data_IF_355380783047
#
_entry.id   IF_355380783047
#
_cell.length_a   1.000
_cell.length_b   1.000
_cell.length_c   1.000
_cell.angle_alpha   90.00
_cell.angle_beta   90.00
_cell.angle_gamma   90.00
#
_symmetry.space_group_name_H-M   'P 1'
#
loop_
_entity.id
_entity.type
_entity.pdbx_description
1 polymer ?
#
# COMPACT_ATOMS: atom_id res chain seq x y z
N UNK A 1 1.55 20.78 -9.71
CA UNK A 1 1.18 19.63 -10.57
C UNK A 1 0.77 18.63 -9.78
N UNK A 2 -0.79 18.79 -9.43
CA UNK A 2 -1.91 18.03 -8.69
C UNK A 2 -1.97 17.00 -9.67
N UNK A 3 -1.06 15.52 -9.26
CA UNK A 3 -1.36 14.22 -9.79
C UNK A 3 -3.04 13.73 -9.57
N UNK A 4 -4.25 13.63 -10.40
CA UNK A 4 -5.84 13.58 -10.42
C UNK A 4 -5.05 11.75 -9.45
N UNK A 5 -5.54 11.96 -8.32
CA UNK A 5 -6.03 10.32 -7.75
C UNK A 5 -6.98 9.81 -8.44
N UNK A 6 -6.63 8.57 -9.33
CA UNK A 6 -7.63 8.01 -9.91
C UNK A 6 -9.08 7.75 -9.29
N UNK A 7 -10.56 8.38 -9.79
CA UNK A 7 -11.95 8.70 -9.45
C UNK A 7 -12.04 7.49 -8.11
N UNK A 8 -12.27 8.08 -6.97
CA UNK A 8 -12.98 7.79 -5.85
C UNK A 8 -14.22 8.09 -5.56
N UNK A 9 -14.81 7.46 -6.56
CA UNK A 9 -16.38 6.83 -6.12
C UNK A 9 -16.77 5.70 -6.86
N UNK A 10 -17.68 5.08 -5.91
CA UNK A 10 -18.11 3.65 -5.82
C UNK A 10 -18.79 3.20 -7.16
N UNK A 11 -17.49 1.77 -7.50
CA UNK A 11 -18.28 1.14 -8.73
C UNK A 11 -17.64 -0.41 -8.29
N UNK A 12 -18.05 -1.10 -8.76
CA UNK A 12 -17.61 -2.59 -8.16
C UNK A 12 -16.56 -2.67 -8.28
N UNK A 13 -15.57 -2.75 -7.20
CA UNK A 13 -14.00 -2.87 -7.41
C UNK A 13 -13.15 -3.70 -7.88
N UNK A 14 -12.99 -3.69 -9.25
CA UNK A 14 -12.13 -3.84 -9.97
C UNK A 14 -11.01 -4.51 -9.30
N UNK A 15 -10.90 -5.61 -9.87
CA UNK A 15 -9.30 -5.98 -8.80
C UNK A 15 -7.97 -5.21 -9.30
N UNK A 16 -7.51 -5.21 -8.24
CA UNK A 16 -6.02 -4.12 -8.33
C UNK A 16 -4.79 -4.92 -9.39
N UNK A 17 -4.76 -4.40 -10.01
CA UNK A 17 -2.55 -4.76 -10.69
C UNK A 17 -1.78 -4.96 -9.86
N UNK A 18 -1.06 -5.55 -10.19
CA UNK A 18 0.04 -5.65 -9.77
C UNK A 18 1.16 -4.33 -9.50
N UNK A 19 1.01 -3.20 -10.18
CA UNK A 19 1.21 -2.33 -10.93
C UNK A 19 0.74 -1.21 -9.58
N UNK A 20 -0.74 -1.30 -9.41
CA UNK A 20 -1.21 -0.67 -8.28
C UNK A 20 -1.19 -1.24 -7.12
N UNK A 21 -0.97 -2.45 -7.02
CA UNK A 21 -1.03 -2.81 -5.32
C UNK A 21 0.55 -2.89 -4.93
N UNK A 22 1.71 -2.49 -6.23
CA UNK A 22 3.25 -1.58 -5.66
C UNK A 22 2.46 -0.15 -5.00
N UNK A 23 1.77 0.59 -6.06
CA UNK A 23 1.81 1.98 -5.68
C UNK A 23 0.66 1.96 -3.91
N UNK A 24 0.24 1.10 -3.69
CA UNK A 24 -0.82 1.21 -2.46
C UNK A 24 0.14 0.71 -1.35
N UNK A 25 1.01 -0.25 -1.44
CA UNK A 25 2.19 -1.14 -0.49
C UNK A 25 3.34 0.09 0.03
N UNK A 26 3.58 1.17 -1.09
CA UNK A 26 4.60 2.13 -1.56
C UNK A 26 4.37 3.17 -0.31
N UNK A 27 2.91 3.97 -0.78
CA UNK A 27 2.44 4.78 -0.79
C UNK A 27 1.70 4.96 1.11
N UNK A 28 1.68 3.83 1.54
CA UNK A 28 0.82 3.40 3.03
C UNK A 28 1.79 3.94 3.41
N UNK A 29 3.06 3.47 3.62
CA UNK A 29 3.94 4.72 4.44
C UNK A 29 3.77 5.99 5.03
N UNK A 30 3.09 6.79 4.32
CA UNK A 30 3.21 8.19 3.88
C UNK A 30 2.21 8.57 4.71
N UNK A 31 0.62 7.58 3.60
CA UNK A 31 -1.02 8.10 4.26
C UNK A 31 -1.36 6.57 4.48
N UNK A 32 -2.17 6.40 6.10
CA UNK A 32 -3.02 5.36 5.80
C UNK A 32 -4.10 4.86 4.56
N UNK A 33 -4.16 3.96 4.47
CA UNK A 33 -4.83 2.76 3.59
C UNK A 33 -6.30 3.44 4.25
N UNK A 34 -7.23 3.38 2.93
CA UNK A 34 -8.35 3.51 3.10
C UNK A 34 -8.97 1.75 3.64
N UNK A 35 -10.37 1.57 3.74
CA UNK A 35 -11.06 0.17 4.31
C UNK A 35 -11.16 -0.20 2.56
N UNK A 36 -11.46 0.33 1.89
CA UNK A 36 -11.49 -0.32 0.58
C UNK A 36 -10.20 -0.77 -0.06
N UNK A 37 -9.04 0.40 0.42
CA UNK A 37 -7.72 -0.39 -0.18
C UNK A 37 -6.83 -1.48 0.58
N UNK A 38 -7.14 -1.37 1.77
CA UNK A 38 -6.81 -2.82 2.33
C UNK A 38 -7.54 -4.07 1.86
N UNK A 39 -8.88 -4.47 1.69
CA UNK A 39 -9.61 -5.10 1.04
C UNK A 39 -9.25 -5.52 -0.13
N UNK A 40 -8.69 -4.42 -1.33
CA UNK A 40 -8.91 -4.94 -2.61
C UNK A 40 -7.34 -5.17 -2.50
N UNK A 41 -6.34 -4.84 -1.13
CA UNK A 41 -4.79 -5.30 -1.74
C UNK A 41 -4.84 -6.81 -0.91
N UNK A 42 -5.56 -6.98 0.06
CA UNK A 42 -5.55 -8.60 0.92
C UNK A 42 -6.55 -9.41 -0.05
N UNK A 43 -7.23 -8.91 -0.83
CA UNK A 43 -7.63 -10.55 -2.32
C UNK A 43 -6.58 -10.38 -3.03
N UNK A 44 -5.93 -9.59 -3.88
CA UNK A 44 -4.87 -9.49 -4.21
C UNK A 44 -3.61 -10.32 -4.34
N UNK A 45 -3.26 -10.07 -2.60
CA UNK A 45 -2.50 -10.76 -2.25
C UNK A 45 -2.92 -12.44 -1.77
N UNK A 46 -4.27 -12.67 -1.73
CA UNK A 46 -3.96 -14.01 -1.78
C UNK A 46 -3.55 -15.27 -3.02
N UNK A 47 -3.25 -14.53 -4.28
CA UNK A 47 -3.41 -15.08 -5.39
C UNK A 47 -2.12 -14.62 -6.27
N UNK A 48 -1.18 -13.39 -5.53
CA UNK A 48 0.07 -13.36 -6.46
C UNK A 48 0.86 -13.22 -5.74
N UNK A 49 1.73 -14.47 -5.56
CA UNK A 49 3.12 -14.60 -4.89
C UNK A 49 4.30 -13.43 -4.78
N UNK A 50 3.85 -12.96 -6.42
CA UNK A 50 5.44 -11.94 -6.49
C UNK A 50 5.06 -10.93 -5.40
N UNK A 51 3.57 -10.83 -5.48
CA UNK A 51 3.22 -9.10 -4.27
C UNK A 51 2.91 -9.80 -2.75
N UNK A 52 3.19 -10.82 -2.79
CA UNK A 52 3.04 -11.68 -1.23
C UNK A 52 4.98 -11.69 -1.10
N UNK A 53 5.87 -11.59 -1.61
CA UNK A 53 7.59 -11.57 -1.56
C UNK A 53 7.41 -10.14 -1.34
N UNK A 54 7.04 -9.04 -2.63
CA UNK A 54 7.16 -7.65 -2.45
C UNK A 54 6.41 -6.87 -1.22
N UNK A 55 5.24 -7.17 -0.79
CA UNK A 55 4.51 -6.93 0.18
C UNK A 55 5.54 -7.17 1.50
N UNK A 56 6.28 -8.24 1.94
CA UNK A 56 7.17 -8.50 3.07
C UNK A 56 8.59 -8.10 2.92
N UNK A 57 8.94 -7.66 1.40
CA UNK A 57 10.07 -7.23 1.70
C UNK A 57 9.97 -5.63 1.72
N UNK A 58 8.81 -5.12 1.51
CA UNK A 58 8.70 -3.52 1.88
C UNK A 58 8.66 -3.22 3.17
N UNK A 59 7.26 -4.25 3.84
CA UNK A 59 6.99 -3.97 5.07
C UNK A 59 8.20 -4.10 6.55
N UNK A 60 9.75 -5.07 5.93
CA UNK A 60 10.78 -4.97 6.48
C UNK A 60 11.59 -3.99 5.71
N UNK A 61 12.08 -3.52 5.02
CA UNK A 61 12.35 -2.67 4.42
C UNK A 61 12.11 -0.88 5.44
N UNK A 62 10.56 -1.12 5.43
CA UNK A 62 9.88 0.27 5.94
C UNK A 62 10.32 0.60 7.44
N UNK A 63 9.97 -0.79 8.45
CA UNK A 63 10.47 -1.36 9.77
C UNK A 63 11.82 -0.86 9.73
N UNK A 64 13.10 -0.72 9.36
CA UNK A 64 14.26 -0.96 9.00
C UNK A 64 14.32 0.88 9.20
N UNK A 65 13.73 1.43 8.08
CA UNK A 65 13.50 2.61 8.14
C UNK A 65 13.38 3.56 8.89
N UNK A 66 11.96 3.20 9.67
CA UNK A 66 11.54 3.71 11.43
C UNK A 66 12.42 3.20 12.10
N UNK A 67 12.72 2.61 12.06
CA UNK A 67 14.23 2.25 13.53
C UNK A 67 15.40 3.21 13.40
N UNK A 68 15.31 3.73 12.16
CA UNK A 68 17.02 4.25 11.92
C UNK A 68 16.80 5.64 11.93
N UNK A 69 15.51 5.98 11.17
CA UNK A 69 15.25 7.67 10.58
C UNK A 69 14.71 8.05 12.19
N UNK A 70 14.30 7.83 13.29
CA UNK A 70 13.25 7.81 14.22
C UNK A 70 12.27 8.74 13.94
N UNK A 71 11.23 8.65 13.21
CA UNK A 71 10.03 9.56 13.61
C UNK A 71 9.53 9.60 14.42
N UNK A 72 10.65 10.76 15.10
CA UNK A 72 9.66 11.10 17.05
C UNK A 72 8.78 11.47 16.78
N UNK A 73 7.72 10.05 17.41
CA UNK A 73 6.75 10.15 17.69
C UNK A 73 6.55 11.58 18.94
N UNK A 74 6.67 12.72 18.35
CA UNK A 74 6.22 14.07 18.91
C UNK A 74 4.96 13.50 20.20
N UNK A 75 5.51 13.99 21.70
CA UNK A 75 4.44 13.23 22.48
C UNK A 75 3.09 14.49 22.56
#
# INVERSE_FOLDING_TARGET
MRRARLGRTGMMAKPITCRETTYLVIGARDEPLSSSEIDALAEHLKTCSHCQVANKQFSQLFAQLDTLLARDVKP
#
